data_IF_435587616445
#
_entry.id   IF_435587616445
#
_cell.length_a   1.000
_cell.length_b   1.000
_cell.length_c   1.000
_cell.angle_alpha   90.00
_cell.angle_beta   90.00
_cell.angle_gamma   90.00
#
_symmetry.space_group_name_H-M   'P 1'
#
loop_
_entity.id
_entity.type
_entity.pdbx_description
1 polymer ?
#
# COMPACT_ATOMS: atom_id res chain seq x y z
N UNK A 1 15.44 -3.02 0.85
CA UNK A 1 14.84 -2.42 1.86
C UNK A 1 15.40 -2.19 3.23
N UNK A 2 16.08 -0.97 3.99
CA UNK A 2 15.74 -0.64 5.50
C UNK A 2 15.22 -1.84 6.32
N UNK A 3 15.25 -1.92 7.66
CA UNK A 3 14.33 -2.55 8.59
C UNK A 3 13.54 -3.98 8.36
N UNK A 4 13.67 -4.02 6.65
CA UNK A 4 12.82 -5.34 6.40
C UNK A 4 12.84 -6.78 6.99
N UNK A 5 14.66 -6.94 6.70
CA UNK A 5 14.93 -8.34 7.63
C UNK A 5 14.48 -8.58 9.34
N UNK A 6 14.40 -7.21 10.14
CA UNK A 6 14.82 -7.14 11.02
C UNK A 6 12.98 -7.44 11.84
N UNK A 7 12.12 -6.42 10.43
CA UNK A 7 10.63 -7.11 10.56
C UNK A 7 10.38 -8.74 10.55
N UNK A 8 10.77 -9.08 9.31
CA UNK A 8 10.52 -10.69 9.31
C UNK A 8 10.59 -11.05 10.08
N UNK A 9 12.08 -11.38 10.69
CA UNK A 9 12.39 -12.07 11.76
C UNK A 9 11.51 -11.97 13.24
N UNK A 10 11.68 -10.58 13.64
CA UNK A 10 10.58 -10.46 14.67
C UNK A 10 9.01 -10.93 14.32
N UNK A 11 8.05 -10.34 13.21
CA UNK A 11 7.15 -10.99 13.01
C UNK A 11 6.53 -12.26 12.72
N UNK A 12 8.03 -13.13 12.69
CA UNK A 12 7.90 -14.79 11.76
C UNK A 12 7.07 -15.44 12.30
N UNK A 13 6.31 -15.62 13.59
CA UNK A 13 5.22 -15.91 14.21
C UNK A 13 3.90 -15.79 14.00
N UNK A 14 3.75 -14.45 13.12
CA UNK A 14 2.68 -13.69 12.96
C UNK A 14 2.68 -12.87 11.55
N UNK A 15 3.31 -13.65 10.85
CA UNK A 15 2.64 -13.41 9.35
C UNK A 15 1.42 -13.41 9.06
N UNK A 16 0.40 -14.38 9.87
CA UNK A 16 -1.03 -14.27 9.49
C UNK A 16 -1.71 -13.08 10.14
N UNK A 17 -1.22 -12.41 11.19
CA UNK A 17 -1.54 -10.59 11.51
C UNK A 17 -1.51 -9.51 10.70
N UNK A 18 -0.70 -9.76 9.92
CA UNK A 18 -0.72 -8.32 9.05
C UNK A 18 -0.50 -8.74 7.48
N UNK A 19 -0.70 -7.76 6.70
CA UNK A 19 -0.54 -8.12 5.25
C UNK A 19 0.41 -6.57 4.89
N UNK A 20 1.34 -6.36 4.65
CA UNK A 20 2.24 -5.34 3.49
C UNK A 20 1.75 -5.10 2.51
N UNK A 21 1.43 -3.99 2.26
CA UNK A 21 0.87 -3.13 1.25
C UNK A 21 2.14 -1.85 0.49
N UNK A 22 1.24 -1.44 -0.67
CA UNK A 22 1.78 0.29 -0.50
C UNK A 22 3.37 -0.44 -1.17
N UNK A 23 4.49 0.97 -0.54
CA UNK A 23 5.64 1.09 -1.39
C UNK A 23 6.53 -0.42 -0.97
N UNK A 24 6.36 -0.94 0.03
CA UNK A 24 7.36 -2.30 0.06
C UNK A 24 7.04 -3.26 -0.37
N UNK A 25 5.76 -3.23 0.15
CA UNK A 25 4.79 -4.59 -1.03
C UNK A 25 5.27 -4.51 -2.59
N UNK A 26 5.86 -3.42 -3.17
CA UNK A 26 5.89 -3.17 -4.85
C UNK A 26 6.89 -3.21 -4.43
N UNK A 27 8.03 -2.58 -3.38
CA UNK A 27 9.62 -3.12 -3.80
C UNK A 27 9.79 -4.83 -3.88
N UNK A 28 8.97 -5.12 -3.00
CA UNK A 28 9.29 -6.79 -3.11
C UNK A 28 8.60 -7.14 -4.39
N UNK A 29 8.21 -7.76 -4.84
CA UNK A 29 7.24 -8.06 -5.97
C UNK A 29 8.67 -7.10 -7.35
N UNK A 30 8.76 -6.60 -7.45
CA UNK A 30 9.38 -6.37 -8.11
C UNK A 30 11.06 -6.67 -8.43
N UNK A 31 11.69 -6.60 -6.92
CA UNK A 31 12.86 -6.82 -6.82
C UNK A 31 12.88 -8.51 -7.08
N UNK A 32 11.53 -9.37 -6.56
CA UNK A 32 11.55 -10.80 -6.90
C UNK A 32 11.57 -11.13 -8.28
N UNK A 33 11.22 -9.93 -9.48
CA UNK A 33 10.98 -10.19 -10.66
C UNK A 33 12.30 -9.59 -11.05
N UNK A 34 13.17 -9.30 -10.51
CA UNK A 34 15.08 -8.37 -11.21
C UNK A 34 14.05 -7.14 -12.11
N UNK A 35 13.25 -6.58 -11.41
CA UNK A 35 12.85 -5.09 -12.06
C UNK A 35 13.86 -4.49 -11.09
N UNK A 36 14.17 -3.27 -11.48
CA UNK A 36 14.52 -2.36 -9.99
C UNK A 36 13.46 -0.74 -9.78
N UNK A 37 13.17 -1.62 -8.27
CA UNK A 37 12.25 -1.14 -7.54
C UNK A 37 12.55 0.52 -7.14
N UNK A 38 11.52 1.66 -7.02
CA UNK A 38 11.93 2.92 -6.47
C UNK A 38 12.06 2.61 -4.97
N UNK A 39 12.98 3.55 -4.67
CA UNK A 39 13.42 3.29 -3.36
C UNK A 39 12.42 3.71 -2.18
N UNK A 40 12.05 2.67 -1.00
CA UNK A 40 11.25 2.94 0.09
C UNK A 40 11.90 2.69 1.30
N UNK A 41 11.32 4.01 2.17
CA UNK A 41 11.68 3.38 3.67
C UNK A 41 10.23 2.77 4.62
N UNK A 42 9.27 2.88 4.14
CA UNK A 42 8.08 3.16 4.82
C UNK A 42 7.21 1.69 4.94
N UNK A 43 6.87 1.17 5.72
CA UNK A 43 6.41 -0.28 5.92
C UNK A 43 4.60 0.58 5.86
N UNK A 44 3.92 -0.17 4.96
CA UNK A 44 2.33 0.23 5.01
C UNK A 44 1.84 -1.04 5.71
N UNK A 45 1.21 -1.51 6.58
CA UNK A 45 0.97 -2.59 7.49
C UNK A 45 -0.40 -2.55 8.12
N UNK A 46 -1.45 -3.21 7.17
CA UNK A 46 -2.97 -3.91 7.35
C UNK A 46 -2.90 -4.65 8.20
N UNK A 47 -3.76 -4.42 9.43
CA UNK A 47 -3.69 -5.55 10.44
C UNK A 47 -4.79 -6.13 10.18
N UNK A 48 -4.87 -7.71 10.74
CA UNK A 48 -5.84 -8.73 9.96
C UNK A 48 -6.94 -8.95 11.28
N UNK A 49 -7.81 -8.11 11.50
CA UNK A 49 -8.54 -8.56 12.59
C UNK A 49 -9.23 -9.43 13.28
N UNK A 50 -9.78 -10.53 11.86
CA UNK A 50 -9.73 -11.50 12.58
C UNK A 50 -8.98 -12.70 13.56
N UNK A 51 -7.89 -12.52 13.24
CA UNK A 51 -6.73 -12.91 14.33
C UNK A 51 -6.05 -12.59 14.91
N UNK A 52 -6.63 -10.82 15.41
CA UNK A 52 -5.79 -10.36 16.09
C UNK A 52 -5.71 -10.35 17.74
N UNK A 53 -4.94 -10.34 18.54
CA UNK A 53 -5.30 -11.20 19.29
C UNK A 53 -4.01 -9.95 20.44
N UNK A 54 -4.56 -10.47 21.87
CA UNK A 54 -3.58 -9.64 22.95
C UNK A 54 -2.16 -9.60 23.16
N UNK A 55 -1.72 -10.64 22.05
CA UNK A 55 -0.12 -11.46 22.27
C UNK A 55 0.67 -10.86 21.30
N UNK A 56 -0.18 -10.65 20.08
CA UNK A 56 0.51 -10.17 18.85
C UNK A 56 0.82 -8.16 19.21
N UNK A 57 -0.91 -7.56 19.99
CA UNK A 57 -0.42 -6.36 20.19
C UNK A 57 0.51 -6.30 21.18
N UNK A 58 1.30 -6.95 22.15
CA UNK A 58 2.64 -6.95 22.86
C UNK A 58 3.79 -7.14 21.52
N UNK A 59 3.41 -8.07 21.15
CA UNK A 59 4.79 -8.04 20.41
C UNK A 59 5.21 -6.99 19.27
N UNK A 60 3.91 -6.58 18.64
CA UNK A 60 3.71 -5.43 18.24
C UNK A 60 4.19 -4.16 18.75
N UNK A 61 3.85 -3.88 20.05
CA UNK A 61 4.22 -2.51 20.62
C UNK A 61 6.13 -3.04 21.17
N UNK A 62 6.17 -4.22 21.67
CA UNK A 62 7.89 -4.62 21.50
C UNK A 62 8.60 -3.77 20.34
N UNK A 63 8.36 -3.69 19.28
CA UNK A 63 8.74 -3.66 18.09
C UNK A 63 9.06 -2.29 18.02
N UNK A 64 8.05 -1.41 18.45
CA UNK A 64 7.51 0.20 18.31
C UNK A 64 8.95 0.42 19.42
N UNK A 65 9.17 0.29 20.56
CA UNK A 65 9.50 0.56 21.72
C UNK A 65 10.74 -0.36 21.51
N UNK A 66 11.44 -1.16 21.11
CA UNK A 66 13.19 -1.62 20.46
C UNK A 66 13.82 -0.86 19.50
N UNK A 67 12.49 -0.53 18.38
CA UNK A 67 12.80 0.73 17.54
C UNK A 67 13.34 2.16 17.87
N UNK A 68 12.60 2.12 19.08
CA UNK A 68 12.85 3.31 19.62
C UNK A 68 12.20 4.98 18.95
N UNK A 69 11.09 4.64 18.09
CA UNK A 69 10.57 5.31 17.21
C UNK A 69 9.96 6.89 18.34
N UNK A 70 10.56 7.97 17.64
CA UNK A 70 10.28 9.50 18.39
C UNK A 70 8.52 9.79 18.53
N UNK A 71 8.43 9.66 17.33
CA UNK A 71 6.90 10.05 17.02
C UNK A 71 5.66 9.09 17.09
N UNK A 72 4.62 9.13 17.47
CA UNK A 72 4.00 8.38 17.45
C UNK A 72 2.57 8.91 17.58
N UNK A 73 1.89 8.91 16.16
CA UNK A 73 0.46 9.53 16.11
C UNK A 73 -0.74 8.36 16.17
N UNK A 74 -1.67 8.84 16.09
CA UNK A 74 -3.37 8.19 15.67
C UNK A 74 -4.19 9.25 15.23
N UNK A 75 -4.69 8.23 14.23
CA UNK A 75 -5.54 9.28 13.82
C UNK A 75 -6.97 9.76 14.77
N UNK A 76 -7.79 10.89 13.96
CA UNK A 76 -8.58 10.99 14.91
C UNK A 76 -9.89 10.91 14.42
N UNK A 77 -11.05 10.16 15.19
CA UNK A 77 -11.93 9.54 14.51
C UNK A 77 -12.69 8.50 14.52
N UNK A 78 -13.25 8.32 13.60
CA UNK A 78 -13.47 7.04 13.27
C UNK A 78 -12.51 5.93 12.19
N UNK A 79 -11.50 6.25 12.15
CA UNK A 79 -10.30 5.98 12.04
C UNK A 79 -9.52 5.13 12.68
N UNK A 80 -8.92 4.27 12.65
CA UNK A 80 -8.03 3.40 13.18
C UNK A 80 -6.41 3.40 12.40
N UNK A 81 -5.88 4.15 12.48
CA UNK A 81 -4.53 4.42 11.63
C UNK A 81 -3.81 4.93 12.85
N UNK A 82 -2.39 4.55 12.95
CA UNK A 82 -1.23 5.02 13.71
C UNK A 82 -0.31 5.17 12.79
N UNK A 83 0.61 5.71 13.56
CA UNK A 83 2.16 6.27 12.52
C UNK A 83 3.16 6.44 13.70
N UNK A 84 3.90 5.27 13.34
CA UNK A 84 5.39 5.68 14.26
C UNK A 84 6.34 5.81 13.55
N UNK A 85 7.29 7.12 13.53
CA UNK A 85 8.38 7.54 12.67
C UNK A 85 9.59 8.12 13.65
N UNK A 86 10.50 8.38 12.75
CA UNK A 86 11.90 8.61 13.40
C UNK A 86 12.60 7.58 14.63
N UNK A 87 12.46 6.48 13.78
CA UNK A 87 13.46 5.39 15.28
C UNK A 87 14.49 5.85 15.40
N UNK A 88 14.84 5.70 16.35
CA UNK A 88 16.38 5.65 17.22
C UNK A 88 16.82 4.91 16.53
N UNK A 89 16.73 3.36 16.43
CA UNK A 89 17.26 2.33 16.07
C UNK A 89 17.74 2.47 14.48
N UNK A 90 19.13 2.49 13.96
CA UNK A 90 19.03 2.31 12.78
C UNK A 90 18.87 1.56 11.67
N UNK A 91 18.63 0.32 12.08
CA UNK A 91 18.47 -1.08 11.48
C UNK A 91 16.55 -1.36 11.13
N UNK A 92 15.97 -0.30 11.98
CA UNK A 92 14.48 -0.74 11.81
C UNK A 92 13.69 0.43 10.78
N UNK A 93 12.57 0.13 10.22
CA UNK A 93 11.85 0.98 9.23
C UNK A 93 11.84 2.39 9.82
N UNK A 94 11.89 3.14 8.16
CA UNK A 94 11.63 4.71 8.99
C UNK A 94 10.72 5.30 9.50
N UNK A 95 9.30 4.69 9.03
CA UNK A 95 7.74 4.39 9.34
C UNK A 95 7.32 3.23 9.71
N UNK A 96 6.81 3.50 10.39
CA UNK A 96 5.14 2.23 10.24
C UNK A 96 3.99 3.33 10.44
N UNK A 97 3.36 2.56 9.59
CA UNK A 97 1.95 3.09 9.10
C UNK A 97 0.68 1.87 9.44
N UNK A 98 0.72 1.97 10.52
CA UNK A 98 -0.70 0.94 10.52
C UNK A 98 -2.05 1.33 10.39
N UNK A 99 -2.65 0.30 9.64
CA UNK A 99 -3.84 0.70 9.22
C UNK A 99 -4.77 -1.01 9.87
N UNK A 100 -6.19 -0.33 10.61
CA UNK A 100 -7.13 -1.31 10.83
C UNK A 100 -8.34 -0.78 10.45
N UNK A 101 -9.43 -1.63 10.01
CA UNK A 101 -10.62 -1.27 10.11
C UNK A 101 -11.77 -1.28 11.45
N UNK A 102 -11.12 -1.73 12.29
CA UNK A 102 -11.74 -1.27 13.69
C UNK A 102 -11.11 -0.26 14.59
N UNK A 103 -11.29 1.09 14.73
CA UNK A 103 -11.21 1.68 15.49
C UNK A 103 -10.26 0.98 17.28
N UNK A 104 -10.95 0.25 17.86
CA UNK A 104 -11.17 -0.29 18.81
C UNK A 104 -10.25 -1.50 19.43
N UNK A 105 -9.89 -2.44 17.96
CA UNK A 105 -9.46 -3.59 17.99
C UNK A 105 -7.92 -3.93 18.10
N UNK A 106 -7.29 -2.83 18.51
CA UNK A 106 -5.83 -2.81 18.46
C UNK A 106 -5.31 -2.12 19.59
N UNK A 107 -5.05 -2.70 20.58
CA UNK A 107 -5.16 -2.25 22.46
C UNK A 107 -3.58 -1.85 22.40
N UNK A 108 -2.43 -0.39 21.90
CA UNK A 108 -1.18 -0.49 21.89
C UNK A 108 -0.56 -0.02 22.90
N UNK A 109 -0.46 -0.90 23.85
CA UNK A 109 0.13 -0.66 25.32
C UNK A 109 -0.38 0.76 26.27
N UNK A 110 -0.43 1.72 26.08
CA UNK A 110 -0.71 2.80 26.70
C UNK A 110 -0.86 4.19 25.74
N UNK A 111 -1.90 3.66 25.43
CA UNK A 111 -2.65 4.62 23.84
C UNK A 111 -2.57 6.03 24.35
N UNK A 112 -2.40 6.69 25.30
CA UNK A 112 -2.12 7.61 26.35
C UNK A 112 -0.98 8.60 25.62
N UNK A 113 -0.12 7.80 25.17
CA UNK A 113 1.26 8.96 25.06
C UNK A 113 1.20 9.28 23.43
N UNK A 114 0.21 8.75 22.52
CA UNK A 114 0.11 8.92 21.25
C UNK A 114 -1.05 10.37 20.94
N UNK A 115 0.25 10.88 20.10
CA UNK A 115 -0.39 12.47 19.65
C UNK A 115 -1.37 12.16 18.25
N UNK A 116 -2.32 13.10 18.34
CA UNK A 116 -3.18 13.47 17.27
C UNK A 116 -2.45 13.23 15.51
N UNK A 117 -3.10 12.80 14.58
CA UNK A 117 -2.60 13.17 13.59
C UNK A 117 -2.94 14.50 13.41
N UNK A 118 -2.04 15.52 12.41
CA UNK A 118 -2.08 16.96 12.06
C UNK A 118 -3.32 16.55 11.10
N UNK A 119 -4.79 17.50 10.52
CA UNK A 119 -5.85 17.27 10.11
C UNK A 119 -5.24 17.59 8.90
N UNK A 120 -4.16 17.96 8.20
CA UNK A 120 -3.81 18.24 7.02
C UNK A 120 -3.40 16.60 6.37
N UNK A 121 -3.15 16.07 7.16
CA UNK A 121 -2.54 14.82 7.11
C UNK A 121 -3.68 13.44 7.35
N UNK A 122 -4.26 14.11 8.29
CA UNK A 122 -5.64 13.12 8.51
C UNK A 122 -6.35 12.41 7.37
N UNK A 123 -5.95 12.56 5.80
CA UNK A 123 -6.54 11.57 4.83
C UNK A 123 -5.14 11.29 4.04
N UNK A 124 -4.78 10.15 4.92
CA UNK A 124 -3.93 9.01 3.92
C UNK A 124 -5.26 8.31 2.88
N UNK A 125 -4.50 8.36 1.63
CA UNK A 125 -5.78 7.60 1.04
C UNK A 125 -5.74 6.26 0.88
N UNK A 126 -4.78 5.69 1.53
CA UNK A 126 -4.97 4.46 1.90
C UNK A 126 -5.55 4.01 3.13
N UNK A 127 -5.87 4.79 4.29
CA UNK A 127 -6.67 4.58 5.27
C UNK A 127 -7.95 4.26 4.91
N UNK A 128 -8.25 4.96 3.58
CA UNK A 128 -9.87 5.49 2.95
C UNK A 128 -9.95 4.29 2.47
N UNK A 129 -9.28 3.65 1.40
CA UNK A 129 -9.34 2.12 1.06
C UNK A 129 -9.36 1.37 1.83
N UNK A 130 -9.03 1.05 2.79
CA UNK A 130 -9.10 -0.27 3.75
C UNK A 130 -10.61 -0.49 4.57
N UNK A 131 -10.99 0.96 4.62
CA UNK A 131 -12.11 1.26 5.20
C UNK A 131 -13.32 0.23 4.19
N UNK A 132 -13.26 0.27 2.62
CA UNK A 132 -14.14 -0.32 2.16
C UNK A 132 -13.88 -1.95 1.86
N UNK A 133 -15.09 -2.46 2.25
CA UNK A 133 -15.30 -3.77 2.65
C UNK A 133 -14.32 -4.81 0.79
N UNK A 134 -15.03 -4.34 -0.05
CA UNK A 134 -14.27 -4.60 -1.45
C UNK A 134 -12.41 -4.67 -1.22
N UNK A 135 -11.84 -3.76 -1.19
CA UNK A 135 -10.97 -3.65 -1.02
C UNK A 135 -9.51 -4.31 0.19
N UNK A 136 -10.68 -4.59 1.21
CA UNK A 136 -9.89 -5.36 2.37
C UNK A 136 -10.43 -6.97 2.21
N UNK A 137 -11.30 -7.23 1.65
CA UNK A 137 -11.01 -8.71 0.90
C UNK A 137 -10.31 -9.20 0.45
N UNK A 138 -10.17 -8.85 -1.12
CA UNK A 138 -9.13 -8.71 -1.78
C UNK A 138 -7.74 -8.71 -1.54
N UNK A 139 -7.63 -7.86 -0.04
CA UNK A 139 -6.40 -7.85 0.36
C UNK A 139 -6.08 -9.01 1.09
N UNK A 140 -7.00 -9.64 1.38
CA UNK A 140 -6.86 -10.93 2.28
C UNK A 140 -6.79 -12.18 1.10
N UNK A 141 -7.63 -12.27 0.35
CA UNK A 141 -7.44 -13.16 -0.99
C UNK A 141 -6.21 -13.16 -1.59
N UNK A 142 -5.67 -12.23 -1.65
CA UNK A 142 -4.16 -12.04 -2.65
C UNK A 142 -3.33 -11.96 -1.82
N UNK A 143 -3.29 -12.39 -0.31
CA UNK A 143 -1.85 -12.37 0.27
C UNK A 143 -1.26 -13.33 0.06
N UNK A 144 0.27 -12.72 0.09
CA UNK A 144 0.72 -13.68 -0.41
C UNK A 144 2.35 -13.59 0.63
N UNK A 145 3.37 -14.87 0.54
CA UNK A 145 4.23 -14.43 1.17
C UNK A 145 5.98 -14.51 0.46
N UNK A 146 6.48 -13.25 0.77
CA UNK A 146 8.02 -13.03 0.17
C UNK A 146 8.82 -12.81 1.01
N UNK A 147 10.00 -13.00 0.84
CA UNK A 147 10.77 -13.15 2.44
C UNK A 147 10.47 -13.07 3.62
N UNK A 148 9.58 -14.10 3.88
CA UNK A 148 9.47 -14.28 5.11
C UNK A 148 7.96 -13.27 5.67
N UNK A 149 7.54 -11.96 4.60
CA UNK A 149 6.40 -11.51 5.34
C UNK A 149 5.19 -11.50 4.46
N UNK A 150 4.17 -11.22 5.14
CA UNK A 150 3.04 -11.57 4.14
C UNK A 150 2.90 -10.08 3.59
N UNK A 151 2.15 -9.96 2.30
CA UNK A 151 2.37 -9.02 1.40
C UNK A 151 1.15 -9.24 0.36
N UNK A 152 0.57 -7.80 -0.17
CA UNK A 152 0.02 -8.42 -1.74
C UNK A 152 0.98 -7.99 -2.20
N UNK A 153 0.55 -9.24 -3.97
CA UNK A 153 0.90 -9.15 -5.26
C UNK A 153 0.74 -7.80 -6.27
N UNK A 154 1.16 -7.49 -7.08
CA UNK A 154 0.85 -7.41 -8.26
C UNK A 154 -0.89 -7.06 -8.60
N UNK A 155 -1.40 -7.92 -8.54
CA UNK A 155 -3.02 -8.42 -8.80
C UNK A 155 -3.29 -7.36 -7.49
N UNK A 156 -3.42 -6.85 -6.64
CA UNK A 156 -3.91 -5.86 -5.58
C UNK A 156 -3.58 -4.85 -5.64
N UNK A 157 -1.99 -4.80 -5.53
CA UNK A 157 -1.02 -3.43 -5.79
C UNK A 157 -1.51 -2.80 -6.82
N UNK A 158 -2.53 -3.10 -8.07
CA UNK A 158 -2.12 -2.00 -8.88
C UNK A 158 -3.78 -1.43 -8.54
N UNK A 159 -4.78 -2.22 -8.72
CA UNK A 159 -6.18 -1.59 -7.77
C UNK A 159 -5.85 -0.53 -6.83
N UNK A 160 -4.98 -0.99 -5.68
CA UNK A 160 -4.89 -0.38 -4.86
C UNK A 160 -4.06 1.25 -5.08
N UNK A 161 -2.92 1.53 -5.74
CA UNK A 161 -2.04 2.53 -6.67
C UNK A 161 -3.39 2.79 -7.44
N UNK A 162 -4.62 2.69 -8.14
CA UNK A 162 -5.19 3.18 -9.10
C UNK A 162 -6.66 3.93 -8.13
N UNK A 163 -6.36 3.29 -7.12
CA UNK A 163 -7.81 4.02 -5.93
C UNK A 163 -7.17 5.08 -5.48
N UNK A 164 -5.53 5.02 -4.81
CA UNK A 164 -4.84 5.95 -4.36
C UNK A 164 -4.54 7.36 -5.30
N UNK A 165 -4.65 6.95 -6.66
CA UNK A 165 -4.35 7.72 -7.62
C UNK A 165 -5.65 8.63 -7.61
N UNK A 166 -6.71 8.22 -7.88
CA UNK A 166 -8.10 8.93 -7.90
C UNK A 166 -8.28 9.80 -6.48
N UNK A 167 -8.00 8.81 -5.81
CA UNK A 167 -8.41 10.12 -4.17
C UNK A 167 -7.46 11.16 -3.89
N UNK A 168 -6.19 11.56 -4.72
CA UNK A 168 -5.11 12.17 -4.32
C UNK A 168 -5.76 13.60 -5.29
N UNK A 169 -6.08 12.57 -6.57
CA UNK A 169 -6.63 13.86 -7.93
C UNK A 169 -7.70 14.53 -7.79
N UNK A 170 -8.74 14.07 -7.15
CA UNK A 170 -10.09 14.42 -6.79
C UNK A 170 -9.74 15.21 -5.75
N UNK A 171 -8.81 14.61 -4.32
CA UNK A 171 -8.74 15.90 -3.29
C UNK A 171 -7.81 17.20 -4.21
N UNK A 172 -6.98 16.59 -4.98
CA UNK A 172 -6.11 18.40 -5.08
C UNK A 172 -7.20 18.87 -6.32
N UNK A 173 -7.90 18.06 -6.91
CA UNK A 173 -8.43 19.06 -7.72
C UNK A 173 -9.98 20.25 -6.93
N UNK A 174 -10.04 19.66 -5.83
CA UNK A 174 -10.95 20.51 -4.84
C UNK A 174 -10.18 21.63 -4.19
N UNK A 175 -9.00 21.75 -4.61
CA UNK A 175 -8.51 22.39 -3.82
C UNK A 175 -7.65 22.00 -2.25
N UNK A 176 -7.56 20.85 -2.16
CA UNK A 176 -6.66 20.52 -0.69
C UNK A 176 -5.05 20.29 -1.57
N UNK A 177 -4.56 20.60 -0.42
CA UNK A 177 -3.41 20.44 -0.34
C UNK A 177 -2.31 19.31 -0.29
N UNK A 178 -2.28 18.60 -1.75
CA UNK A 178 -1.54 17.61 -2.19
C UNK A 178 -0.18 17.68 -3.25
N UNK A 179 0.76 17.09 -2.97
CA UNK A 179 1.68 17.04 -3.99
C UNK A 179 1.64 16.47 -5.02
N UNK A 180 1.80 17.37 -6.00
CA UNK A 180 1.56 16.39 -7.62
C UNK A 180 2.59 15.42 -7.82
N UNK A 181 3.93 15.08 -7.01
CA UNK A 181 4.56 13.87 -6.74
C UNK A 181 3.97 12.69 -6.31
N UNK A 182 3.42 12.91 -4.95
CA UNK A 182 2.40 11.84 -4.55
C UNK A 182 1.43 11.03 -5.47
N UNK A 183 0.57 12.19 -6.46
CA UNK A 183 -0.36 11.41 -7.36
C UNK A 183 0.78 10.45 -8.80
N UNK A 184 1.69 11.31 -8.91
CA UNK A 184 2.98 10.50 -10.03
C UNK A 184 2.97 9.43 -9.54
N UNK A 185 3.40 9.55 -8.05
CA UNK A 185 4.03 7.86 -7.57
C UNK A 185 3.50 7.04 -8.02
N UNK A 186 2.21 7.27 -7.76
CA UNK A 186 1.03 6.06 -7.76
C UNK A 186 0.81 5.14 -9.33
N UNK A 187 0.84 6.55 -10.43
CA UNK A 187 0.79 6.28 -11.83
C UNK A 187 1.90 5.28 -12.18
N UNK A 188 2.97 6.04 -11.97
CA UNK A 188 4.39 5.21 -12.22
C UNK A 188 4.50 3.75 -11.90
N UNK A 189 4.05 4.05 -10.26
CA UNK A 189 4.27 2.34 -9.74
C UNK A 189 3.22 1.28 -10.63
N UNK A 190 2.15 1.99 -10.76
CA UNK A 190 1.21 0.96 -11.43
C UNK A 190 1.52 0.59 -13.13
N UNK A 191 2.70 1.28 -13.65
CA UNK A 191 2.99 0.57 -14.86
C UNK A 191 4.06 0.08 -14.80
N UNK A 192 5.06 0.19 -13.63
CA UNK A 192 5.87 -0.71 -12.83
C UNK A 192 5.54 -1.90 -13.18
N UNK A 193 4.68 -2.20 -12.15
CA UNK A 193 3.97 -3.71 -12.01
C UNK A 193 3.04 -4.13 -12.87
N UNK A 194 2.57 -3.40 -13.78
CA UNK A 194 2.22 -3.95 -15.14
C UNK A 194 2.93 -4.70 -15.67
N UNK A 195 4.31 -4.72 -15.84
CA UNK A 195 5.25 -5.63 -16.48
C UNK A 195 5.69 -7.31 -15.63
N UNK A 196 4.83 -6.90 -14.37
CA UNK A 196 4.66 -8.33 -13.89
C UNK A 196 2.94 -8.86 -14.44
N UNK A 197 1.90 -8.07 -14.64
CA UNK A 197 0.61 -8.89 -15.32
C UNK A 197 1.22 -9.96 -16.39
N UNK A 198 1.23 -11.01 -16.46
CA UNK A 198 1.13 -12.03 -17.30
C UNK A 198 -0.33 -12.29 -18.57
N UNK A 199 0.23 -11.61 -19.65
CA UNK A 199 -1.03 -11.92 -21.08
C UNK A 199 -2.04 -13.17 -20.52
N UNK A 200 -3.48 -12.59 -20.71
CA UNK A 200 -4.17 -14.10 -20.61
C UNK A 200 -4.67 -14.66 -19.20
N UNK A 201 -3.95 -14.31 -18.10
CA UNK A 201 -4.49 -14.31 -16.84
C UNK A 201 -5.87 -13.71 -16.71
N UNK A 202 -6.51 -14.28 -15.84
CA UNK A 202 -7.48 -13.88 -15.30
C UNK A 202 -7.84 -13.54 -13.68
N UNK A 203 -7.81 -12.31 -13.49
CA UNK A 203 -7.60 -12.00 -12.29
C UNK A 203 -9.29 -10.85 -11.37
N UNK A 204 -9.90 -12.30 -10.79
CA UNK A 204 -10.93 -11.79 -10.44
C UNK A 204 -10.59 -10.99 -8.93
N UNK A 205 -11.96 -9.88 -9.42
CA UNK A 205 -11.92 -8.24 -8.55
C UNK A 205 -13.48 -8.54 -8.44
N UNK A 206 -13.95 -7.43 -7.59
CA UNK A 206 -15.32 -6.95 -6.79
C UNK A 206 -15.37 -5.80 -8.21
N UNK A 207 -16.72 -5.44 -8.56
CA UNK A 207 -16.89 -4.68 -9.40
C UNK A 207 -16.39 -3.16 -9.17
N UNK A 208 -16.79 -2.96 -7.75
CA UNK A 208 -16.23 -1.76 -7.22
C UNK A 208 -14.47 -1.17 -7.58
N UNK A 209 -13.99 -2.35 -7.18
CA UNK A 209 -12.27 -2.50 -7.55
C UNK A 209 -11.90 -2.45 -9.36
N UNK A 210 -12.98 -2.73 -9.77
CA UNK A 210 -12.90 -3.24 -11.43
C UNK A 210 -13.30 -1.81 -12.12
N UNK A 211 -14.15 -0.98 -11.49
CA UNK A 211 -14.36 0.57 -12.01
C UNK A 211 -13.68 1.37 -11.74
N UNK A 212 -13.19 1.40 -10.73
CA UNK A 212 -11.86 2.20 -9.96
C UNK A 212 -10.80 2.60 -10.66
N UNK A 213 -10.18 1.01 -11.18
CA UNK A 213 -9.39 0.53 -12.40
C UNK A 213 -9.42 1.22 -13.15
N UNK A 214 -10.96 0.52 -14.18
CA UNK A 214 -11.07 1.30 -15.65
C UNK A 214 -11.16 2.96 -15.17
N UNK A 215 -12.02 3.60 -14.12
CA UNK A 215 -11.57 5.51 -14.11
C UNK A 215 -10.58 5.83 -13.92
N UNK A 216 -9.48 5.10 -13.47
CA UNK A 216 -8.30 5.70 -13.29
C UNK A 216 -7.49 5.61 -14.33
N UNK A 217 -7.45 4.21 -15.18
CA UNK A 217 -6.76 3.61 -16.81
C UNK A 217 -7.63 4.75 -17.54
N UNK A 218 -8.29 5.37 -17.46
CA UNK A 218 -9.08 6.55 -18.83
C UNK A 218 -8.30 7.61 -18.75
N UNK A 219 -8.20 8.24 -17.32
CA UNK A 219 -7.57 9.51 -16.80
C UNK A 219 -6.30 9.64 -16.99
N UNK A 220 -5.68 8.49 -16.78
CA UNK A 220 -4.17 8.33 -16.52
C UNK A 220 -3.40 8.50 -18.52
N UNK A 221 -4.48 7.55 -19.13
CA UNK A 221 -3.93 7.20 -20.43
C UNK A 221 -3.53 8.52 -21.03
N UNK A 222 -4.22 9.80 -21.30
CA UNK A 222 -3.23 11.53 -21.74
C UNK A 222 -2.10 11.42 -21.10
N UNK A 223 -1.71 11.08 -19.93
CA UNK A 223 -0.64 11.08 -19.74
C UNK A 223 0.67 10.23 -20.04
N UNK A 224 0.05 9.18 -20.14
CA UNK A 224 1.43 7.93 -21.03
C UNK A 224 1.94 8.44 -22.42
N UNK A 225 3.05 8.96 -21.97
CA UNK A 225 4.24 8.98 -23.72
C UNK A 225 5.28 8.47 -23.64
N UNK A 226 5.78 8.21 -24.82
CA UNK A 226 7.03 7.26 -24.97
C UNK A 226 7.97 7.41 -24.35
N UNK A 227 7.97 9.49 -23.75
CA UNK A 227 9.33 9.14 -22.56
C UNK A 227 9.06 9.13 -21.63
N UNK A 228 7.36 8.91 -20.80
CA UNK A 228 7.44 8.57 -19.59
C UNK A 228 7.91 7.34 -19.54
N UNK A 229 7.14 6.41 -20.43
CA UNK A 229 7.59 5.12 -20.47
C UNK A 229 8.75 4.26 -20.39
N UNK A 230 9.75 5.18 -21.37
CA UNK A 230 11.35 5.26 -21.50
C UNK A 230 12.12 5.34 -19.93
N UNK A 231 11.64 6.32 -19.20
CA UNK A 231 11.98 6.64 -18.05
C UNK A 231 11.71 5.44 -17.38
N UNK A 232 10.53 5.19 -17.21
CA UNK A 232 10.25 4.00 -16.33
C UNK A 232 10.68 2.26 -16.89
N UNK A 233 12.05 2.50 -17.35
CA UNK A 233 12.45 1.40 -18.50
C UNK A 233 11.28 0.62 -18.99
N UNK A 234 10.34 0.77 -19.49
CA UNK A 234 9.31 -0.19 -19.85
C UNK A 234 9.64 -0.09 -21.36
N UNK A 235 10.02 -1.14 -22.16
CA UNK A 235 10.70 -1.33 -23.39
C UNK A 235 9.54 -1.77 -24.56
N UNK A 236 8.52 -2.25 -24.03
CA UNK A 236 7.39 -2.96 -24.61
C UNK A 236 6.27 -2.17 -24.77
N UNK A 237 5.23 -2.66 -25.52
CA UNK A 237 3.73 -2.07 -25.62
C UNK A 237 3.64 -0.35 -25.88
N UNK A 238 2.15 0.01 -26.93
CA UNK A 238 2.55 0.74 -26.88
C UNK A 238 1.16 1.49 -25.55
N UNK A 239 0.73 2.79 -25.34
CA UNK A 239 0.30 3.06 -24.62
C UNK A 239 -1.12 2.21 -24.44
N UNK A 240 -2.19 2.32 -25.58
CA UNK A 240 -3.09 1.30 -25.90
C UNK A 240 -2.50 -0.25 -25.25
N UNK A 241 -1.51 -1.06 -25.72
CA UNK A 241 -1.46 -1.87 -25.11
C UNK A 241 -1.26 -2.15 -23.87
N UNK A 242 -0.40 -1.10 -23.03
CA UNK A 242 -0.52 -0.99 -21.71
C UNK A 242 -2.10 -1.19 -21.05
N UNK A 243 -2.58 -0.24 -21.48
CA UNK A 243 -4.14 -0.29 -20.87
C UNK A 243 -5.02 -1.53 -21.46
N UNK A 244 -4.75 -1.83 -22.55
CA UNK A 244 -5.53 -2.87 -22.95
C UNK A 244 -5.33 -4.45 -22.28
N UNK A 245 -4.05 -4.20 -22.08
CA UNK A 245 -3.82 -5.32 -21.39
C UNK A 245 -3.72 -5.41 -19.78
N UNK A 246 -3.63 -4.65 -19.13
CA UNK A 246 -4.65 -4.71 -17.62
C UNK A 246 -6.11 -4.87 -18.19
N UNK A 247 -7.12 -4.04 -18.44
CA UNK A 247 -8.43 -4.12 -18.72
C UNK A 247 -8.68 -6.04 -19.07
N UNK A 248 -7.76 -6.22 -20.31
CA UNK A 248 -8.04 -7.95 -19.87
C UNK A 248 -7.70 -8.91 -18.98
N UNK A 249 -6.42 -8.79 -18.21
CA UNK A 249 -6.56 -9.42 -17.12
C UNK A 249 -7.41 -9.36 -16.01
N UNK A 250 -8.11 -7.82 -15.48
CA UNK A 250 -8.63 -7.45 -14.63
C UNK A 250 -10.56 -8.06 -15.32
N UNK A 251 -10.70 -8.38 -16.56
CA UNK A 251 -12.26 -8.61 -17.13
C UNK A 251 -12.65 -7.25 -16.93
N UNK A 252 -12.09 -6.09 -17.50
CA UNK A 252 -12.78 -4.65 -17.37
C UNK A 252 -12.96 -4.75 -18.98
N UNK A 253 -14.31 -4.47 -19.38
CA UNK A 253 -14.89 -3.86 -20.41
C UNK A 253 -14.82 -2.79 -20.59
N UNK A 254 -14.91 -2.09 -21.95
CA UNK A 254 -13.91 -1.02 -22.84
C UNK A 254 -15.44 -0.05 -22.43
#
# INVERSE_FOLDING_TARGET
>A
MVGLKKFSSHFSSYKDHYVLIGGAASWLVLDAAGLEPRATKDLDIVLCIEVLDAQFGKVLWNFIQEGGYEIQEKSNGEKSFYRFSKPTQKDYPVMLELFSRKPDSLILGNDSQLTPIPIEEDVSSLSAILLENDYYDVIHQYKKEIEGVSIVGEECLIPLKARAWLDLTKRKANGGRVDSKNIRKHRNDILRLYQLLTPGRDIDMPESVKKDLKDCLLAVEPELTPHLLNDLNISEGSVATITSTIKTVYGIAD
#
